data_IF_385146758363
#
_entry.id   IF_385146758363
#
_cell.length_a   1.000
_cell.length_b   1.000
_cell.length_c   1.000
_cell.angle_alpha   90.00
_cell.angle_beta   90.00
_cell.angle_gamma   90.00
#
_symmetry.space_group_name_H-M   'P 1'
#
loop_
_entity.id
_entity.type
_entity.pdbx_description
1 polymer ?
#
# COMPACT_ATOMS: atom_id res chain seq x y z
N UNK A 1 2.34 -8.61 1.97
CA UNK A 1 0.67 -9.32 1.19
C UNK A 1 -0.01 -8.28 0.22
N UNK A 2 0.03 -8.14 -0.43
CA UNK A 2 -0.80 -6.50 -1.63
C UNK A 2 -1.91 -7.11 -1.46
N UNK A 3 -3.10 -6.04 -1.36
CA UNK A 3 -4.86 -6.14 -1.80
C UNK A 3 -5.18 -4.76 -2.71
N UNK A 4 -4.96 -4.77 -3.91
CA UNK A 4 -5.43 -4.14 -4.66
C UNK A 4 -7.23 -4.18 -5.08
N UNK A 5 -7.70 -3.46 -4.68
CA UNK A 5 -9.32 -3.03 -5.28
C UNK A 5 -9.83 -2.02 -5.91
N UNK A 6 -9.81 -2.35 -7.36
CA UNK A 6 -10.24 -1.15 -8.23
C UNK A 6 -12.38 -1.49 -8.17
N UNK A 7 -13.02 0.06 -8.18
CA UNK A 7 -14.18 -0.18 -7.65
C UNK A 7 -14.75 1.03 -8.71
N UNK A 8 -15.23 0.59 -9.86
CA UNK A 8 -15.92 1.61 -10.80
C UNK A 8 -17.48 2.34 -10.19
N UNK A 9 -17.46 3.02 -9.61
CA UNK A 9 -18.64 3.72 -8.96
C UNK A 9 -19.74 4.24 -9.70
N UNK A 10 -19.45 5.03 -10.94
CA UNK A 10 -19.45 5.44 -12.22
C UNK A 10 -18.51 5.43 -13.54
N UNK A 11 -19.64 5.41 -14.88
CA UNK A 11 -18.86 5.64 -16.02
C UNK A 11 -17.68 6.42 -16.10
N UNK A 12 -17.62 7.40 -15.42
CA UNK A 12 -16.79 8.90 -15.17
C UNK A 12 -16.13 8.82 -13.75
N UNK A 13 -16.10 7.72 -12.92
CA UNK A 13 -15.41 7.38 -11.83
C UNK A 13 -15.12 6.12 -11.65
N UNK A 14 -13.74 6.19 -11.33
CA UNK A 14 -13.17 4.90 -10.66
C UNK A 14 -12.00 4.98 -9.67
N UNK A 15 -12.17 4.39 -8.64
CA UNK A 15 -11.56 4.45 -7.30
C UNK A 15 -10.55 2.98 -7.09
N UNK A 16 -9.59 3.16 -7.16
CA UNK A 16 -8.33 2.30 -7.10
C UNK A 16 -7.94 2.12 -5.56
N UNK A 17 -8.30 1.60 -4.76
CA UNK A 17 -7.37 1.15 -3.10
C UNK A 17 -6.37 0.13 -3.10
N UNK A 18 -5.36 0.49 -2.68
CA UNK A 18 -4.26 -0.71 -2.31
C UNK A 18 -3.40 -0.53 -1.05
N UNK A 19 -3.02 -1.59 -0.67
CA UNK A 19 -3.41 -1.99 0.71
C UNK A 19 -1.83 -2.98 0.26
N UNK A 20 -0.65 -2.36 0.92
CA UNK A 20 0.56 -3.85 0.48
C UNK A 20 1.37 -3.40 2.32
N UNK A 21 0.73 -4.70 2.49
CA UNK A 21 1.74 -4.87 3.80
C UNK A 21 3.15 -5.46 3.37
N UNK A 22 3.78 -4.61 3.75
CA UNK A 22 5.55 -4.97 3.84
C UNK A 22 5.94 -5.43 5.34
N UNK A 23 5.74 -6.37 4.98
CA UNK A 23 6.75 -7.47 6.05
C UNK A 23 8.24 -7.25 6.15
N UNK A 24 9.01 -6.58 6.60
CA UNK A 24 10.82 -6.37 6.56
C UNK A 24 11.04 -5.49 5.37
N UNK A 25 11.01 -4.32 5.47
CA UNK A 25 11.49 -3.44 4.19
C UNK A 25 12.82 -3.63 4.13
N UNK A 26 13.70 -4.53 4.87
CA UNK A 26 14.85 -3.84 4.65
C UNK A 26 15.48 -5.28 5.01
N UNK A 27 15.06 -6.05 4.38
CA UNK A 27 15.45 -7.52 3.89
C UNK A 27 16.16 -8.37 4.70
N UNK A 28 16.55 -7.93 6.23
CA UNK A 28 16.89 -8.71 7.79
C UNK A 28 18.38 -7.54 8.00
N UNK A 29 18.28 -6.37 7.40
CA UNK A 29 19.08 -4.95 7.84
C UNK A 29 18.84 -4.24 9.35
N UNK A 30 19.68 -5.00 10.02
CA UNK A 30 19.41 -4.10 12.02
C UNK A 30 19.39 -2.41 12.01
N UNK A 31 18.66 -2.40 12.70
CA UNK A 31 19.10 -0.76 12.85
C UNK A 31 19.71 -1.13 13.77
N UNK A 32 20.63 0.45 14.40
CA UNK A 32 21.87 0.61 14.65
C UNK A 32 21.66 0.13 16.60
N UNK A 33 20.59 -0.18 16.96
CA UNK A 33 20.53 -0.20 18.14
C UNK A 33 19.91 -2.14 17.99
N UNK A 34 20.57 -2.90 17.14
CA UNK A 34 20.35 -3.73 17.22
C UNK A 34 18.78 -4.95 17.23
N UNK A 35 17.73 -3.74 16.83
CA UNK A 35 16.38 -4.25 16.41
C UNK A 35 15.98 -4.07 15.31
N UNK A 36 15.07 -4.71 15.04
CA UNK A 36 14.52 -5.09 13.37
C UNK A 36 13.21 -4.51 12.98
N UNK A 37 13.92 -3.60 12.25
CA UNK A 37 12.94 -3.08 11.30
C UNK A 37 11.32 -3.40 11.50
N UNK A 38 10.42 -2.00 12.37
CA UNK A 38 9.13 -2.63 12.42
C UNK A 38 8.28 -2.80 11.13
N UNK A 39 7.39 -3.63 10.88
CA UNK A 39 6.13 -3.82 9.89
C UNK A 39 5.87 -2.51 9.56
N UNK A 40 6.13 -2.21 7.90
CA UNK A 40 5.56 -0.97 7.89
C UNK A 40 4.30 -1.34 7.15
N UNK A 41 3.27 -1.00 7.11
CA UNK A 41 1.88 -0.57 6.61
C UNK A 41 1.92 0.44 5.29
N UNK A 42 1.83 -0.12 3.93
CA UNK A 42 1.64 0.95 2.80
C UNK A 42 0.14 1.10 2.15
N UNK A 43 -0.52 2.29 2.31
CA UNK A 43 -1.61 2.18 1.94
C UNK A 43 -2.23 3.41 1.04
N UNK A 44 -2.77 3.37 -0.51
CA UNK A 44 -2.59 3.96 -1.24
C UNK A 44 -4.35 4.17 -1.61
N UNK A 45 -4.49 5.13 -1.87
CA UNK A 45 -5.53 5.49 -2.68
C UNK A 45 -5.64 6.56 -3.71
N UNK A 46 -6.15 6.17 -5.16
CA UNK A 46 -5.90 6.57 -6.46
C UNK A 46 -7.55 6.46 -6.52
N UNK A 47 -8.01 7.91 -6.98
CA UNK A 47 -9.13 8.43 -7.41
C UNK A 47 -9.04 9.28 -9.03
N UNK A 48 -9.87 8.52 -9.90
CA UNK A 48 -9.96 8.85 -11.35
C UNK A 48 -11.24 9.12 -11.53
N UNK A 49 -11.11 10.34 -12.21
CA UNK A 49 -12.82 11.33 -12.71
C UNK A 49 -11.99 11.41 -14.31
N UNK A 50 -12.97 11.23 -15.05
CA UNK A 50 -13.24 11.83 -16.84
C UNK A 50 -14.11 12.21 -16.47
N UNK A 51 -13.61 13.50 -17.61
CA UNK A 51 -14.78 14.66 -18.21
C UNK A 51 -15.23 14.84 -19.54
#
# INVERSE_FOLDING_TARGET
MELTYLAQLAPWWTLQADLQYVIRPSGGVLNEDGTFRENAWVTGLRTVLSF
#
